data_IF_090990318179
#
_entry.id   IF_090990318179
#
_cell.length_a   1.000
_cell.length_b   1.000
_cell.length_c   1.000
_cell.angle_alpha   90.00
_cell.angle_beta   90.00
_cell.angle_gamma   90.00
#
_symmetry.space_group_name_H-M   'P 1'
#
loop_
_entity.id
_entity.type
_entity.pdbx_description
1 polymer ?
#
# COMPACT_ATOMS: atom_id res chain seq x y z
N UNK A 1 -14.99 20.55 -3.26
CA UNK A 1 -14.10 19.16 -3.02
C UNK A 1 -13.87 19.61 -1.34
N UNK A 2 -12.69 20.50 -1.22
CA UNK A 2 -12.02 20.05 0.13
C UNK A 2 -13.27 20.14 1.17
N UNK A 3 -14.60 21.04 1.06
CA UNK A 3 -15.39 20.99 2.22
C UNK A 3 -16.17 19.67 1.98
N UNK A 4 -16.35 19.20 1.36
CA UNK A 4 -17.19 17.81 0.85
C UNK A 4 -16.63 16.85 1.17
N UNK A 5 -14.94 17.05 0.95
CA UNK A 5 -14.21 15.56 1.67
C UNK A 5 -14.06 16.11 3.25
N UNK A 6 -14.05 16.97 4.00
CA UNK A 6 -14.09 17.42 5.37
C UNK A 6 -15.64 16.46 6.00
N UNK A 7 -16.71 17.13 5.21
CA UNK A 7 -17.98 16.83 5.70
C UNK A 7 -17.92 15.00 5.86
N UNK A 8 -17.93 14.39 4.74
CA UNK A 8 -17.89 13.32 5.09
C UNK A 8 -16.94 12.56 6.25
N UNK A 9 -15.48 13.27 6.25
CA UNK A 9 -14.58 12.25 6.72
C UNK A 9 -15.49 12.53 8.48
N UNK A 10 -15.95 13.77 8.84
CA UNK A 10 -16.25 13.79 9.77
C UNK A 10 -17.84 13.09 10.50
N UNK A 11 -18.64 12.52 8.97
CA UNK A 11 -19.33 11.44 9.34
C UNK A 11 -19.22 9.83 9.56
N UNK A 12 -17.89 9.77 8.91
CA UNK A 12 -17.90 8.46 9.22
C UNK A 12 -16.63 8.72 10.52
N UNK A 13 -16.05 9.53 10.85
CA UNK A 13 -15.67 9.47 12.70
C UNK A 13 -16.53 9.44 13.56
N UNK A 14 -17.66 9.58 12.86
CA UNK A 14 -18.86 9.50 14.01
C UNK A 14 -19.34 7.98 13.78
N UNK A 15 -18.97 7.47 12.55
CA UNK A 15 -19.44 6.23 12.71
C UNK A 15 -18.11 4.66 13.03
N UNK A 16 -16.99 5.37 12.74
CA UNK A 16 -15.70 4.50 13.22
C UNK A 16 -14.79 4.98 13.96
N UNK A 17 -13.95 4.10 14.85
CA UNK A 17 -12.94 4.52 16.08
C UNK A 17 -11.94 4.94 14.66
N UNK A 18 -10.86 3.88 13.67
CA UNK A 18 -10.32 4.51 13.13
C UNK A 18 -10.68 5.23 11.34
N UNK A 19 -10.48 6.72 11.10
CA UNK A 19 -10.67 7.13 9.78
C UNK A 19 -9.52 7.79 9.22
N UNK A 20 -8.77 7.16 7.73
CA UNK A 20 -7.89 7.61 7.37
C UNK A 20 -7.85 7.85 5.88
N UNK A 21 -6.97 8.70 5.26
CA UNK A 21 -7.61 8.99 3.51
C UNK A 21 -5.85 8.83 3.37
N UNK A 22 -5.59 7.89 2.77
CA UNK A 22 -4.28 7.73 2.61
C UNK A 22 -3.39 8.78 1.91
N UNK A 23 -2.08 9.08 2.27
CA UNK A 23 -1.65 10.79 2.28
C UNK A 23 -1.65 10.25 0.28
N UNK A 24 -1.37 11.10 -0.24
CA UNK A 24 -1.16 11.68 -1.80
C UNK A 24 -0.32 12.74 -1.85
N UNK A 25 0.30 12.78 -3.38
CA UNK A 25 1.42 14.08 -3.53
C UNK A 25 0.76 14.89 -3.98
N UNK A 26 0.86 16.46 -3.96
CA UNK A 26 0.56 17.75 -3.72
C UNK A 26 -0.12 17.91 -5.06
N UNK A 27 0.39 17.91 -6.08
CA UNK A 27 0.39 18.34 -7.03
C UNK A 27 -0.60 17.57 -8.08
N UNK A 28 -1.59 16.71 -7.22
CA UNK A 28 -3.06 16.55 -8.41
C UNK A 28 -4.21 17.31 -8.31
N UNK A 29 -4.33 18.22 -9.15
CA UNK A 29 -5.00 19.31 -9.28
C UNK A 29 -5.89 18.70 -9.48
N UNK A 30 -6.90 17.77 -9.97
CA UNK A 30 -7.76 17.23 -9.86
C UNK A 30 -8.41 16.49 -8.80
N UNK A 31 -9.44 16.43 -8.54
CA UNK A 31 -9.69 15.07 -6.91
C UNK A 31 -11.05 14.89 -7.46
N UNK A 32 -11.31 14.11 -8.27
CA UNK A 32 -12.80 13.44 -9.10
C UNK A 32 -13.37 12.23 -7.79
N UNK A 33 -12.18 12.46 -7.22
CA UNK A 33 -12.72 10.46 -5.85
C UNK A 33 -11.78 10.76 -4.54
N UNK A 34 -12.18 10.25 -3.84
CA UNK A 34 -11.09 10.22 -2.54
C UNK A 34 -11.42 8.98 -1.97
N UNK A 35 -10.16 7.87 -1.72
CA UNK A 35 -10.46 6.97 -1.10
C UNK A 35 -10.18 6.92 0.29
N UNK A 36 -10.87 6.38 1.15
CA UNK A 36 -11.36 6.46 2.63
C UNK A 36 -10.96 4.91 3.09
N UNK A 37 -9.95 4.69 3.98
CA UNK A 37 -9.65 3.62 5.07
C UNK A 37 -10.41 3.69 6.08
N UNK A 38 -11.41 3.04 6.53
CA UNK A 38 -11.99 2.80 8.08
C UNK A 38 -12.04 1.66 8.87
N UNK A 39 -11.96 1.56 9.85
CA UNK A 39 -12.11 0.40 10.89
C UNK A 39 -12.33 0.93 12.36
N UNK A 40 -12.83 -0.72 12.98
CA UNK A 40 -14.05 -0.33 14.67
C UNK A 40 -15.20 0.06 14.16
N UNK A 41 -16.19 -0.23 13.93
CA UNK A 41 -17.46 0.92 13.91
C UNK A 41 -17.93 0.64 15.67
N UNK A 42 -18.77 1.85 15.57
CA UNK A 42 -19.04 2.44 16.88
C UNK A 42 -20.13 1.85 17.30
N UNK A 43 -20.74 1.50 18.78
CA UNK A 43 -21.37 1.17 19.29
C UNK A 43 -22.46 0.12 18.89
N UNK A 44 -23.99 0.23 18.78
CA UNK A 44 -24.47 -1.07 18.18
C UNK A 44 -24.03 -1.27 16.12
N UNK A 45 -23.10 -0.18 15.89
CA UNK A 45 -22.97 -0.80 14.59
C UNK A 45 -21.26 -2.04 15.26
N UNK A 46 -20.86 -2.03 16.10
CA UNK A 46 -19.83 -3.14 16.05
C UNK A 46 -20.56 -4.31 15.69
N UNK A 47 -21.79 -4.70 16.46
CA UNK A 47 -22.57 -6.06 15.93
C UNK A 47 -23.26 -6.12 15.15
N UNK A 48 -22.56 -5.10 14.04
CA UNK A 48 -23.71 -5.55 12.73
C UNK A 48 -22.43 -6.68 11.81
N UNK A 49 -23.20 -7.49 10.96
CA UNK A 49 -22.38 -8.84 11.19
C UNK A 49 -21.52 -8.29 9.59
N UNK A 50 -21.59 -7.12 8.63
CA UNK A 50 -21.52 -7.09 7.16
C UNK A 50 -21.66 -5.48 6.63
N UNK A 51 -20.61 -5.28 5.73
CA UNK A 51 -20.87 -4.15 5.02
C UNK A 51 -21.49 -3.69 4.21
N UNK A 52 -22.71 -4.99 4.11
CA UNK A 52 -23.61 -4.49 3.54
C UNK A 52 -24.62 -3.98 4.33
N UNK A 53 -24.69 -3.81 5.51
CA UNK A 53 -25.75 -3.41 6.88
C UNK A 53 -24.97 -1.93 6.86
N UNK A 54 -24.19 -1.70 7.42
CA UNK A 54 -22.83 -0.29 7.08
C UNK A 54 -22.85 0.37 5.44
N UNK A 55 -23.06 -0.42 4.38
CA UNK A 55 -23.73 -0.15 2.75
C UNK A 55 -25.20 1.41 3.63
N UNK A 56 -25.87 0.50 3.78
CA UNK A 56 -27.49 0.60 4.13
C UNK A 56 -27.73 1.54 5.04
N UNK A 57 -26.85 1.98 5.86
CA UNK A 57 -26.60 2.90 6.67
C UNK A 57 -26.13 4.24 6.25
N UNK A 58 -25.21 4.15 5.64
CA UNK A 58 -24.52 5.04 4.79
C UNK A 58 -25.24 5.69 3.65
N UNK A 59 -26.56 4.70 3.12
CA UNK A 59 -26.95 5.14 2.08
C UNK A 59 -28.28 5.82 2.66
N UNK A 60 -28.87 5.69 4.06
CA UNK A 60 -29.88 6.00 4.04
C UNK A 60 -29.71 7.58 5.03
N UNK A 61 -28.96 7.61 5.55
CA UNK A 61 -28.45 8.27 6.51
C UNK A 61 -28.26 9.64 5.87
N UNK A 62 -27.15 9.38 4.15
CA UNK A 62 -26.77 10.38 3.09
C UNK A 62 -27.26 9.90 1.81
N UNK A 63 -27.57 11.10 1.36
CA UNK A 63 -28.43 10.53 -0.21
C UNK A 63 -26.95 10.41 -1.19
N UNK A 64 -26.36 9.20 -1.14
CA UNK A 64 -24.98 8.60 -1.29
C UNK A 64 -25.22 7.38 -2.10
N UNK A 65 -25.28 6.80 -3.20
CA UNK A 65 -25.54 5.42 -3.74
C UNK A 65 -24.25 4.75 -3.60
N UNK A 66 -24.04 4.04 -2.50
CA UNK A 66 -22.74 3.44 -2.54
C UNK A 66 -22.91 2.34 -2.87
N UNK A 67 -22.06 1.87 -4.21
CA UNK A 67 -22.59 0.15 -4.82
C UNK A 67 -21.60 -0.76 -4.78
N UNK A 68 -21.99 -2.36 -4.24
CA UNK A 68 -20.98 -2.94 -3.95
C UNK A 68 -20.42 -3.45 -4.71
N UNK A 69 -18.71 -3.41 -5.14
CA UNK A 69 -18.05 -4.65 -5.39
C UNK A 69 -16.96 -5.58 -4.90
N UNK A 70 -16.84 -6.96 -4.66
CA UNK A 70 -15.50 -7.42 -4.85
C UNK A 70 -14.54 -6.90 -5.53
N UNK A 71 -14.09 -6.13 -5.86
CA UNK A 71 -12.93 -5.24 -6.93
C UNK A 71 -14.24 -5.48 -8.36
N UNK A 72 -14.47 -3.85 -8.15
CA UNK A 72 -15.10 -3.25 -9.05
C UNK A 72 -14.84 -1.37 -8.97
N UNK A 73 -15.14 -0.62 -10.15
CA UNK A 73 -15.42 0.81 -9.96
C UNK A 73 -17.03 0.95 -9.88
N UNK A 74 -17.14 2.38 -9.52
CA UNK A 74 -18.39 2.51 -9.26
C UNK A 74 -19.21 3.98 -10.10
N UNK A 75 -20.02 4.59 -10.79
CA UNK A 75 -20.57 5.44 -11.39
C UNK A 75 -22.29 5.44 -10.95
N UNK A 76 -22.55 6.71 -11.13
CA UNK A 76 -23.94 7.88 -10.39
C UNK A 76 -24.51 8.30 -11.40
N UNK A 77 -25.79 8.82 -11.04
CA UNK A 77 -26.74 9.23 -12.19
C UNK A 77 -28.01 9.54 -10.88
N UNK A 78 -29.28 10.14 -10.91
CA UNK A 78 -29.79 11.14 -12.15
C UNK A 78 -30.28 12.68 -11.44
N UNK A 79 -31.48 12.36 -11.47
CA UNK A 79 -32.41 14.14 -11.88
C UNK A 79 -33.90 14.08 -11.18
N UNK A 80 -34.37 15.44 -11.67
CA UNK A 80 -33.57 16.92 -11.67
C UNK A 80 -34.04 18.13 -10.74
N UNK A 81 -33.27 19.07 -10.42
CA UNK A 81 -33.63 21.18 -10.40
C UNK A 81 -32.37 21.38 -10.38
N UNK A 82 -32.70 22.93 -11.14
CA UNK A 82 -31.37 23.90 -11.08
C UNK A 82 -30.73 24.35 -10.14
N UNK A 83 -29.08 24.10 -9.61
CA UNK A 83 -28.24 24.74 -9.74
C UNK A 83 -27.11 23.99 -10.16
N UNK A 84 -25.92 24.33 -10.28
CA UNK A 84 -24.74 23.49 -10.68
C UNK A 84 -23.93 22.76 -9.80
N UNK A 85 -24.99 21.61 -9.51
CA UNK A 85 -24.55 20.57 -8.70
C UNK A 85 -23.22 20.15 -9.25
N UNK A 86 -22.04 20.13 -7.93
CA UNK A 86 -20.72 18.73 -7.75
C UNK A 86 -20.97 17.82 -7.42
N UNK A 87 -20.44 16.54 -7.86
CA UNK A 87 -20.36 15.21 -7.27
C UNK A 87 -18.71 15.00 -6.73
N UNK A 88 -18.92 14.31 -6.28
CA UNK A 88 -17.63 13.77 -5.66
C UNK A 88 -17.84 12.38 -5.57
N UNK A 89 -16.93 11.07 -6.08
CA UNK A 89 -16.70 10.06 -5.65
C UNK A 89 -16.22 9.52 -4.09
N UNK A 90 -16.64 8.54 -3.64
CA UNK A 90 -16.41 8.05 -2.15
C UNK A 90 -15.74 6.43 -2.27
N UNK A 91 -14.68 6.09 -2.54
CA UNK A 91 -14.51 4.88 -2.09
C UNK A 91 -14.15 4.57 -0.89
N UNK A 92 -14.85 3.79 0.18
CA UNK A 92 -14.82 3.31 1.49
C UNK A 92 -14.43 1.85 1.64
N UNK A 93 -13.24 1.78 1.67
CA UNK A 93 -12.67 0.25 2.37
C UNK A 93 -12.68 -0.02 3.61
N UNK A 94 -13.50 -0.69 4.48
CA UNK A 94 -13.49 -1.46 5.49
C UNK A 94 -12.03 -2.57 6.26
N UNK A 95 -11.59 -2.11 7.26
CA UNK A 95 -10.98 -3.19 7.67
C UNK A 95 -11.12 -3.94 9.02
N UNK A 96 -11.32 -5.15 9.63
CA UNK A 96 -11.87 -5.56 11.12
C UNK A 96 -10.64 -5.35 11.84
N UNK A 97 -10.07 -5.28 11.55
CA UNK A 97 -8.70 -5.51 12.46
C UNK A 97 -7.68 -4.26 12.72
N UNK A 98 -7.79 -3.71 13.76
CA UNK A 98 -7.05 -2.08 13.73
C UNK A 98 -5.54 -2.45 13.77
N UNK A 99 -5.09 -3.48 14.24
CA UNK A 99 -3.95 -3.92 14.49
C UNK A 99 -3.38 -4.08 12.85
N UNK A 100 -3.92 -3.58 11.84
CA UNK A 100 -3.74 -3.50 10.63
C UNK A 100 -3.99 -2.35 9.76
N UNK A 101 -4.60 -1.37 9.92
CA UNK A 101 -5.09 0.01 10.21
C UNK A 101 -3.85 0.45 9.26
N UNK A 102 -2.59 0.77 10.05
CA UNK A 102 -1.83 1.74 9.42
C UNK A 102 -1.00 1.32 8.54
N UNK A 103 -0.84 -0.23 8.34
CA UNK A 103 -0.20 -0.60 7.09
C UNK A 103 -0.96 -1.24 5.64
N UNK A 104 -2.32 -0.60 6.12
CA UNK A 104 -3.50 -0.39 5.08
C UNK A 104 -2.90 0.68 4.91
N UNK A 105 -3.32 1.78 4.96
CA UNK A 105 -3.20 3.43 4.73
C UNK A 105 -1.74 3.26 4.23
N UNK A 106 -0.23 2.88 5.04
CA UNK A 106 0.67 2.78 4.10
C UNK A 106 0.86 2.28 3.00
N UNK A 107 0.08 0.94 2.24
CA UNK A 107 0.14 0.21 1.08
C UNK A 107 -0.87 1.36 -0.06
N UNK A 108 -1.77 1.89 0.22
CA UNK A 108 -2.77 2.86 -0.45
C UNK A 108 -1.66 4.19 -1.07
N UNK A 109 -0.58 5.09 0.05
CA UNK A 109 0.01 5.51 0.27
C UNK A 109 0.49 6.31 -0.81
N UNK A 110 0.97 7.51 -1.40
CA UNK A 110 1.23 8.27 -2.33
C UNK A 110 1.77 6.79 -4.03
N UNK A 111 0.36 6.43 -4.15
CA UNK A 111 0.04 5.85 -5.11
C UNK A 111 0.62 4.66 -5.31
N UNK A 112 1.90 4.58 -6.30
CA UNK A 112 2.77 3.73 -6.44
C UNK A 112 4.11 3.57 -6.00
N UNK A 113 4.12 4.62 -4.49
CA UNK A 113 5.26 4.02 -3.70
C UNK A 113 5.45 2.73 -3.26
N UNK A 114 4.40 1.93 -2.67
CA UNK A 114 4.18 0.63 -1.91
C UNK A 114 4.63 -0.39 -3.28
N UNK A 115 4.27 -0.17 -4.73
CA UNK A 115 4.68 -0.93 -5.94
C UNK A 115 6.13 -1.05 -6.15
N UNK A 116 6.46 0.41 -6.12
CA UNK A 116 8.03 0.99 -6.14
C UNK A 116 8.97 -0.04 -4.57
N UNK A 117 8.76 -0.03 -4.19
CA UNK A 117 9.30 -0.84 -2.73
C UNK A 117 9.19 -1.84 -2.72
N UNK A 118 7.92 -3.03 -3.07
CA UNK A 118 7.25 -4.06 -3.06
C UNK A 118 8.36 -4.84 -4.44
N UNK A 119 8.43 -4.13 -4.99
CA UNK A 119 9.99 -4.71 -6.28
C UNK A 119 10.90 -4.51 -6.09
N UNK A 120 11.33 -3.35 -5.66
CA UNK A 120 13.25 -3.29 -5.57
C UNK A 120 13.83 -4.30 -4.10
N UNK A 121 12.56 -5.00 -3.20
CA UNK A 121 13.08 -5.68 -1.92
C UNK A 121 13.10 -6.89 -2.35
N UNK A 122 11.97 -7.39 -3.58
CA UNK A 122 12.48 -8.79 -3.76
C UNK A 122 13.38 -9.93 -4.46
N UNK A 123 14.34 -9.21 -5.04
CA UNK A 123 15.57 -9.87 -5.01
C UNK A 123 16.39 -10.41 -3.48
N UNK A 124 16.01 -9.13 -3.04
CA UNK A 124 16.87 -9.62 -1.35
C UNK A 124 16.39 -10.50 -0.59
N UNK A 125 14.88 -11.46 -0.97
CA UNK A 125 14.31 -12.29 -0.32
C UNK A 125 13.08 -11.91 0.62
N UNK A 126 12.66 -10.42 0.31
CA UNK A 126 11.73 -9.70 1.23
C UNK A 126 9.92 -9.86 0.57
N UNK A 127 9.23 -9.88 0.69
CA UNK A 127 7.70 -9.58 -0.22
C UNK A 127 7.35 -8.65 1.01
N UNK A 128 6.69 -7.79 0.59
CA UNK A 128 5.27 -6.69 0.84
C UNK A 128 4.19 -7.42 0.86
N UNK A 129 3.37 -7.62 1.66
CA UNK A 129 1.67 -8.53 1.40
C UNK A 129 0.79 -7.60 2.18
N UNK A 130 -0.37 -7.73 1.76
CA UNK A 130 -1.03 -7.33 2.36
C UNK A 130 -1.26 -6.91 4.19
N UNK A 131 -0.29 -8.18 4.77
CA UNK A 131 -0.86 -8.08 6.01
C UNK A 131 0.71 -7.82 6.82
N UNK A 132 1.72 -7.41 5.81
CA UNK A 132 2.95 -6.90 6.33
C UNK A 132 4.46 -7.14 5.53
N UNK A 133 5.48 -6.98 5.91
CA UNK A 133 6.62 -7.72 5.45
C UNK A 133 7.20 -8.89 6.04
N UNK A 134 7.78 -9.91 4.96
CA UNK A 134 8.10 -11.11 5.19
C UNK A 134 9.28 -11.38 4.72
N UNK A 135 9.92 -12.23 5.11
CA UNK A 135 11.43 -12.84 4.82
C UNK A 135 11.11 -13.99 3.93
N UNK A 136 11.74 -14.76 3.31
CA UNK A 136 11.08 -16.15 2.16
C UNK A 136 12.36 -17.02 2.92
N UNK A 137 12.74 -17.93 3.29
CA UNK A 137 13.31 -18.72 3.61
C UNK A 137 13.58 -19.61 2.09
N UNK A 138 15.23 -19.49 1.54
CA UNK A 138 15.72 -19.47 0.60
C UNK A 138 15.15 -21.25 -0.05
N UNK A 139 15.85 -22.13 1.36
CA UNK A 139 15.89 -23.70 1.21
C UNK A 139 14.13 -24.24 0.85
N UNK A 140 13.24 -23.41 1.72
CA UNK A 140 11.75 -24.02 1.48
C UNK A 140 11.66 -23.22 0.72
N UNK A 141 11.74 -22.16 -0.24
CA UNK A 141 11.26 -21.82 -1.21
C UNK A 141 11.69 -21.92 -2.24
N UNK A 142 12.68 -22.80 -2.78
CA UNK A 142 13.09 -23.17 -4.12
C UNK A 142 12.15 -25.02 -4.19
N UNK A 143 11.47 -25.29 -3.18
CA UNK A 143 10.42 -26.43 -2.89
C UNK A 143 8.60 -26.17 -2.34
N UNK A 144 8.61 -25.39 -1.91
CA UNK A 144 7.49 -25.07 -1.51
C UNK A 144 7.69 -23.07 -0.60
N UNK A 145 7.10 -22.63 -1.94
CA UNK A 145 7.25 -20.91 -2.32
C UNK A 145 5.93 -20.22 -1.44
N UNK A 146 4.75 -21.19 -0.68
CA UNK A 146 3.86 -20.75 0.25
C UNK A 146 4.13 -21.09 1.64
N UNK A 147 4.90 -22.33 1.72
CA UNK A 147 5.75 -22.37 3.33
C UNK A 147 6.81 -21.28 3.77
N UNK A 148 7.68 -21.05 2.48
CA UNK A 148 8.73 -20.17 2.70
C UNK A 148 8.68 -19.20 3.43
N UNK A 149 7.80 -18.08 3.69
CA UNK A 149 7.78 -16.79 4.20
C UNK A 149 7.84 -16.73 5.87
N UNK A 150 8.50 -16.16 6.29
CA UNK A 150 8.73 -15.91 7.70
C UNK A 150 7.67 -13.99 7.98
N UNK A 151 7.23 -14.26 8.54
CA UNK A 151 6.20 -12.42 9.22
C UNK A 151 7.44 -11.90 9.73
N UNK A 152 7.95 -10.58 9.69
CA UNK A 152 8.35 -9.62 10.46
C UNK A 152 7.79 -9.02 10.96
N UNK A 153 7.18 -7.93 10.33
CA UNK A 153 6.31 -7.12 11.38
C UNK A 153 5.29 -6.19 9.90
N UNK A 154 4.53 -5.59 10.80
CA UNK A 154 3.52 -4.68 9.81
C UNK A 154 3.72 -3.14 10.70
N UNK A 155 4.56 -3.09 11.46
CA UNK A 155 4.73 -1.41 11.91
C UNK A 155 4.96 -0.96 10.77
N UNK A 156 4.99 -0.24 9.86
CA UNK A 156 5.35 0.91 8.70
C UNK A 156 6.55 1.70 9.45
N UNK A 157 6.93 2.01 10.09
CA UNK A 157 8.06 3.00 10.82
C UNK A 157 9.23 2.25 10.45
N UNK A 158 9.19 0.86 11.01
CA UNK A 158 9.79 -0.08 11.72
C UNK A 158 10.42 -0.67 10.05
N UNK A 159 9.65 -1.05 8.87
CA UNK A 159 9.52 -1.13 8.10
C UNK A 159 10.51 -0.60 7.02
N UNK A 160 10.42 1.06 7.16
CA UNK A 160 10.77 2.29 6.35
C UNK A 160 12.40 2.22 6.86
N UNK A 161 12.65 2.66 7.98
CA UNK A 161 13.88 2.42 8.67
C UNK A 161 14.42 1.35 8.38
N UNK A 162 14.06 0.27 8.73
CA UNK A 162 14.78 -1.18 7.84
C UNK A 162 15.16 -1.05 6.98
N UNK A 163 14.66 -0.21 5.62
CA UNK A 163 15.21 -0.12 4.05
C UNK A 163 15.71 1.29 4.06
N UNK A 164 16.32 1.76 5.56
CA UNK A 164 16.88 2.78 5.03
C UNK A 164 16.17 4.09 4.77
N UNK A 165 15.20 4.24 4.89
CA UNK A 165 14.29 5.52 4.76
C UNK A 165 14.12 6.10 5.85
N UNK A 166 13.47 7.62 5.40
CA UNK A 166 13.33 8.43 6.77
C UNK A 166 11.72 8.49 6.75
N UNK A 167 11.31 7.66 7.70
CA UNK A 167 9.98 8.06 8.32
C UNK A 167 9.78 9.16 8.81
N UNK A 168 10.30 10.29 8.69
CA UNK A 168 9.77 11.84 9.30
C UNK A 168 9.29 12.38 7.90
N UNK A 169 10.28 11.70 6.54
CA UNK A 169 10.37 12.54 5.40
C UNK A 169 8.96 12.23 5.01
N UNK A 170 9.36 10.74 5.09
CA UNK A 170 7.66 9.67 4.33
C UNK A 170 5.73 10.61 5.40
N UNK A 171 6.39 10.83 6.41
CA UNK A 171 5.18 11.29 7.37
C UNK A 171 4.76 13.51 6.87
N UNK A 172 6.47 13.73 5.96
CA UNK A 172 5.75 14.95 5.77
C UNK A 172 5.22 15.02 4.00
N UNK A 173 5.48 14.03 3.75
CA UNK A 173 4.87 13.98 2.20
C UNK A 173 5.68 14.50 1.21
N UNK A 174 5.22 14.50 -0.11
CA UNK A 174 5.93 14.96 -1.35
C UNK A 174 5.45 15.95 -2.44
N UNK A 175 5.74 16.67 -2.51
CA UNK A 175 5.20 17.76 -3.45
C UNK A 175 4.71 17.50 -5.02
N UNK A 176 5.45 16.48 -5.36
CA UNK A 176 5.71 16.09 -6.57
C UNK A 176 6.10 14.32 -6.89
N UNK A 177 6.18 14.12 -7.99
CA UNK A 177 6.25 12.51 -7.91
C UNK A 177 7.81 12.51 -8.43
N UNK A 178 9.07 13.72 -8.87
CA UNK A 178 10.12 13.66 -8.29
C UNK A 178 10.69 12.99 -7.13
N UNK A 179 10.13 13.92 -6.01
CA UNK A 179 10.23 14.02 -4.96
C UNK A 179 10.02 12.48 -4.22
N UNK A 180 8.41 11.88 -4.76
CA UNK A 180 7.95 10.32 -4.45
C UNK A 180 9.45 9.15 -4.84
N UNK A 181 9.87 9.52 -6.06
CA UNK A 181 10.63 8.50 -6.53
C UNK A 181 12.20 8.93 -6.15
N UNK A 182 12.86 9.48 -5.90
CA UNK A 182 13.76 10.10 -5.13
C UNK A 182 13.29 9.16 -4.00
N UNK A 183 12.85 9.48 -3.06
CA UNK A 183 12.41 9.10 -1.50
C UNK A 183 12.52 7.15 -1.98
N UNK A 184 11.50 6.75 -2.43
CA UNK A 184 11.97 5.73 -3.06
C UNK A 184 12.97 4.85 -3.52
N UNK A 185 13.86 5.57 -4.38
CA UNK A 185 14.84 4.70 -4.67
C UNK A 185 16.30 4.81 -3.62
N UNK A 186 16.09 5.65 -2.46
CA UNK A 186 17.30 5.99 -2.02
C UNK A 186 17.11 5.22 -0.95
N UNK A 187 16.14 4.00 -1.25
CA UNK A 187 16.59 2.78 -0.33
C UNK A 187 17.91 1.92 -0.56
N UNK A 188 18.31 1.53 0.10
CA UNK A 188 19.69 0.64 0.28
C UNK A 188 19.28 -0.72 0.19
N UNK A 189 18.24 -1.18 -0.03
CA UNK A 189 17.58 -2.14 -0.72
C UNK A 189 17.28 -1.92 -2.53
N UNK A 190 17.01 -0.86 -2.99
CA UNK A 190 16.88 0.01 -4.39
C UNK A 190 18.40 -0.87 -5.72
N UNK A 191 18.10 -1.68 -6.22
CA UNK A 191 19.07 -2.05 -7.39
C UNK A 191 18.41 -1.99 -8.34
N UNK A 192 18.96 -1.22 -8.92
CA UNK A 192 18.57 -0.54 -10.39
C UNK A 192 18.40 -2.28 -11.34
N UNK A 193 19.50 -2.70 -11.14
CA UNK A 193 19.97 -4.02 -12.37
C UNK A 193 18.44 -5.17 -11.61
N UNK A 194 18.65 -5.46 -10.47
CA UNK A 194 17.62 -6.13 -9.99
C UNK A 194 15.57 -5.44 -10.00
N UNK A 195 15.99 -4.53 -9.79
CA UNK A 195 14.62 -4.00 -10.26
C UNK A 195 13.87 -4.04 -11.23
N UNK A 196 14.71 -3.80 -12.37
CA UNK A 196 14.73 -4.25 -14.14
C UNK A 196 14.34 -5.08 -14.66
N UNK A 197 15.09 -6.39 -13.68
CA UNK A 197 15.13 -7.90 -13.93
C UNK A 197 13.44 -8.45 -13.46
N UNK A 198 13.44 -7.92 -11.98
CA UNK A 198 12.19 -8.25 -11.55
C UNK A 198 10.81 -7.79 -12.17
N UNK A 199 11.33 -6.56 -12.49
CA UNK A 199 9.73 -5.98 -13.22
C UNK A 199 9.60 -6.50 -14.77
N UNK A 200 10.52 -6.48 -15.37
CA UNK A 200 10.26 -7.06 -16.39
C UNK A 200 10.09 -8.77 -16.52
N UNK A 201 9.96 -9.80 -15.52
CA UNK A 201 10.13 -10.79 -14.80
C UNK A 201 8.49 -10.94 -14.56
N UNK A 202 7.67 -9.78 -14.59
CA UNK A 202 5.86 -9.70 -13.74
C UNK A 202 5.36 -10.63 -15.18
N UNK A 203 4.88 -11.78 -15.40
CA UNK A 203 4.11 -11.97 -16.42
C UNK A 203 3.40 -11.32 -17.33
N UNK A 204 3.02 -10.66 -18.36
CA UNK A 204 1.97 -9.83 -18.77
C UNK A 204 0.15 -10.58 -18.62
N UNK A 205 -0.23 -11.43 -17.62
CA UNK A 205 -1.56 -12.23 -17.39
C UNK A 205 -1.30 -11.81 -15.95
N UNK A 206 -0.74 -11.74 -15.53
CA UNK A 206 -1.03 -11.46 -13.68
C UNK A 206 -1.23 -10.35 -13.52
N UNK A 207 -1.71 -9.52 -13.85
CA UNK A 207 -2.15 -7.91 -13.47
C UNK A 207 -0.73 -6.88 -13.88
N UNK A 208 0.04 -7.15 -14.79
CA UNK A 208 0.33 -6.35 -15.72
C UNK A 208 -0.35 -5.45 -16.37
N UNK A 209 -1.80 -5.50 -16.56
CA UNK A 209 -3.19 -5.24 -16.99
C UNK A 209 -3.45 -3.81 -16.81
N UNK A 210 -3.11 -3.26 -15.42
CA UNK A 210 -3.73 -1.92 -14.36
C UNK A 210 -2.61 -1.17 -14.59
N UNK A 211 -1.69 -1.74 -13.63
CA UNK A 211 -0.11 -1.15 -13.36
C UNK A 211 0.58 -0.33 -14.02
N UNK A 212 1.07 -1.20 -15.58
CA UNK A 212 1.42 -0.50 -16.60
C UNK A 212 0.71 0.57 -17.47
N UNK A 213 -0.77 0.94 -16.66
CA UNK A 213 -1.57 2.06 -17.24
C UNK A 213 -1.88 3.37 -16.24
N UNK A 214 -0.73 3.10 -15.06
CA UNK A 214 -0.97 3.98 -14.02
C UNK A 214 -0.22 4.99 -14.85
N UNK A 215 -0.48 6.30 -14.79
CA UNK A 215 0.50 7.36 -14.83
C UNK A 215 1.61 7.14 -14.28
N UNK A 216 1.82 7.35 -13.12
CA UNK A 216 2.72 7.22 -12.12
C UNK A 216 3.76 6.61 -11.72
N UNK A 217 3.14 5.01 -12.45
CA UNK A 217 4.14 3.62 -12.71
C UNK A 217 4.95 4.11 -14.04
N UNK A 218 4.24 4.23 -15.09
CA UNK A 218 5.01 5.01 -16.67
C UNK A 218 6.20 5.82 -16.24
N UNK A 219 5.36 6.59 -15.90
CA UNK A 219 6.39 7.89 -15.13
C UNK A 219 7.84 7.18 -14.90
N UNK A 220 7.77 6.98 -13.71
CA UNK A 220 8.45 5.91 -12.97
C UNK A 220 9.58 5.32 -14.21
N UNK A 221 9.04 4.40 -14.73
CA UNK A 221 10.02 3.06 -15.10
C UNK A 221 10.46 3.71 -16.54
N UNK A 222 9.59 4.65 -17.11
CA UNK A 222 9.73 4.85 -18.83
C UNK A 222 10.53 6.41 -18.34
N UNK A 223 10.55 7.20 -17.95
CA UNK A 223 10.82 8.59 -17.76
C UNK A 223 12.21 8.61 -16.80
N UNK A 224 11.44 8.89 -15.58
CA UNK A 224 12.24 9.45 -14.16
C UNK A 224 12.97 8.63 -14.15
N UNK A 225 13.46 6.77 -13.71
CA UNK A 225 14.29 5.42 -13.59
C UNK A 225 15.82 5.73 -15.06
N UNK A 226 14.69 5.68 -15.78
CA UNK A 226 15.75 6.16 -17.17
C UNK A 226 16.59 7.32 -17.27
N UNK A 227 16.00 8.55 -16.70
CA UNK A 227 17.09 9.59 -16.97
C UNK A 227 17.91 9.58 -15.72
N UNK A 228 17.97 8.89 -14.47
CA UNK A 228 18.88 9.32 -13.60
C UNK A 228 19.73 7.73 -13.49
N UNK A 229 20.61 7.72 -14.59
CA UNK A 229 21.33 6.21 -14.30
C UNK A 229 22.26 6.03 -13.29
N UNK A 230 22.75 6.90 -12.77
CA UNK A 230 23.40 6.83 -11.11
C UNK A 230 22.57 5.97 -9.89
N UNK A 231 21.19 5.82 -10.25
CA UNK A 231 20.35 5.56 -9.00
C UNK A 231 20.57 4.10 -9.24
N UNK A 232 20.66 3.77 -8.06
CA UNK A 232 20.90 2.01 -7.57
C UNK A 232 21.69 0.80 -8.35
N UNK A 233 23.06 1.73 -8.52
CA UNK A 233 24.60 1.05 -9.21
C UNK A 233 25.37 0.78 -7.87
N UNK A 234 25.11 1.19 -6.85
CA UNK A 234 26.00 0.75 -5.99
C UNK A 234 25.52 -0.46 -4.89
N UNK A 235 25.31 -1.73 -5.65
CA UNK A 235 25.32 -3.31 -5.45
C UNK A 235 25.96 -4.28 -5.12
N UNK A 236 25.94 -4.86 -3.96
CA UNK A 236 26.89 -5.92 -3.79
C UNK A 236 25.80 -7.16 -3.20
N UNK A 237 26.05 -8.02 -3.82
CA UNK A 237 24.94 -9.32 -3.95
C UNK A 237 25.80 -10.05 -2.59
N UNK A 238 26.53 -10.32 -1.99
CA UNK A 238 27.21 -10.63 -0.97
C UNK A 238 26.41 -10.19 0.30
N UNK A 239 25.72 -8.98 0.21
CA UNK A 239 25.19 -8.73 1.46
C UNK A 239 23.95 -9.07 2.10
N UNK A 240 23.51 -9.98 0.97
CA UNK A 240 22.31 -10.58 1.02
C UNK A 240 21.77 -11.27 2.53
N UNK A 241 22.97 -12.26 2.94
CA UNK A 241 23.06 -13.14 3.94
C UNK A 241 23.00 -12.14 5.34
N UNK A 242 24.04 -11.09 5.00
CA UNK A 242 23.59 -9.98 6.53
C UNK A 242 22.70 -9.37 6.37
N UNK A 243 21.82 -9.08 5.48
CA UNK A 243 20.38 -8.12 5.51
C UNK A 243 19.91 -9.03 5.78
N UNK A 244 19.74 -10.56 6.18
CA UNK A 244 18.84 -11.49 6.67
C UNK A 244 19.21 -11.61 7.94
N UNK A 245 20.20 -11.56 8.23
CA UNK A 245 20.95 -11.94 9.88
C UNK A 245 20.08 -10.63 10.36
N UNK A 246 20.77 -9.35 10.25
CA UNK A 246 20.37 -8.14 10.50
C UNK A 246 18.57 -8.04 10.49
N UNK A 247 17.63 -8.33 9.92
CA UNK A 247 16.28 -8.21 9.85
C UNK A 247 15.88 -9.41 10.57
N UNK A 248 16.23 -10.75 10.88
CA UNK A 248 15.99 -11.89 11.99
C UNK A 248 16.49 -10.76 13.25
N UNK A 249 16.88 -10.26 13.46
CA UNK A 249 17.32 -9.51 14.72
C UNK A 249 16.16 -8.01 14.96
N UNK A 250 16.45 -7.84 14.23
CA UNK A 250 15.79 -5.83 14.32
C UNK A 250 14.39 -6.84 14.29
N UNK A 251 13.90 -7.72 14.04
CA UNK A 251 12.51 -8.21 14.27
C UNK A 251 11.91 -9.31 15.22
N UNK A 252 12.87 -9.50 15.82
CA UNK A 252 12.92 -10.40 16.30
C UNK A 252 11.84 -11.69 15.96
N UNK A 253 12.70 -12.76 14.79
CA UNK A 253 12.47 -13.14 14.21
C UNK A 253 13.37 -14.23 14.17
N UNK A 254 14.46 -14.37 14.75
CA UNK A 254 15.27 -15.81 14.96
C UNK A 254 14.56 -16.99 15.17
N UNK A 255 13.71 -16.95 16.46
CA UNK A 255 13.21 -18.29 17.14
C UNK A 255 11.80 -18.93 16.05
N UNK A 256 11.30 -18.09 15.41
CA UNK A 256 10.56 -18.32 14.56
C UNK A 256 11.01 -18.87 12.87
N UNK A 257 11.93 -18.54 12.34
CA UNK A 257 12.66 -18.78 11.39
C UNK A 257 13.50 -20.01 11.75
N UNK A 258 14.26 -20.22 12.48
CA UNK A 258 14.85 -21.15 12.89
C UNK A 258 14.10 -22.09 13.29
N UNK A 259 12.79 -22.33 13.56
CA UNK A 259 11.45 -23.18 14.15
C UNK A 259 10.92 -23.87 12.97
N UNK A 260 10.64 -22.76 11.83
CA UNK A 260 10.65 -23.29 10.40
C UNK A 260 11.25 -23.63 9.59
N UNK A 261 12.70 -23.77 9.66
CA UNK A 261 13.97 -24.03 8.53
C UNK A 261 13.83 -25.46 9.48
N UNK A 262 13.93 -25.68 10.48
CA UNK A 262 14.07 -27.32 11.35
C UNK A 262 12.59 -27.94 11.47
N UNK A 263 11.77 -27.19 11.30
CA UNK A 263 10.29 -28.37 10.87
C UNK A 263 10.47 -28.69 8.89
N UNK A 264 11.07 -28.30 8.50
CA UNK A 264 10.97 -28.65 7.09
C UNK A 264 11.91 -29.11 6.78
N UNK A 265 13.34 -29.60 7.64
CA UNK A 265 14.55 -30.42 7.56
C UNK A 265 14.10 -31.76 8.03
#
# INVERSE_FOLDING_TARGET
YLVLKDYFIQQLRGIFEHVAIPPHVSDKLDHGDFDTIVCGPKGNLASLPDLKSLQAILQSSYLTTITHSTEANTHATRRPSHSQKRFVQVDVQLYDAPSQFEWKVFSYAYGDLYNILKIGVQPFGFTLRPSGLFLRIAEIDAINKDASPVFLTNDVQLVLEFFGLDFQRYNQGFDNLEELFGYATSSHLFSRLQFSLQNASLKPGTSPSKRSKRASWVQFTEQWLPSHPEIGTTFDENDKSTIHANALQIFDREPLYWKKLNAFR
#
